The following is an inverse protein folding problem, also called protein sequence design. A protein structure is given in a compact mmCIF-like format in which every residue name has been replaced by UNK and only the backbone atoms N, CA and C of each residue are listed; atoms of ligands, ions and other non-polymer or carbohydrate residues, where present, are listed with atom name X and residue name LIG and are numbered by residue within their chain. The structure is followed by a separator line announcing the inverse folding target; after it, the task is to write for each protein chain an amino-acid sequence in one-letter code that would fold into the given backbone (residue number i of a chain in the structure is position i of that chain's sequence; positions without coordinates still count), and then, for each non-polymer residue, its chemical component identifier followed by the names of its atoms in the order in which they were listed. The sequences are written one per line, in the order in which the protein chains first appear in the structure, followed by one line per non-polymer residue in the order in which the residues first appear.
data_IF_186353146737
#
_entry.id   IF_186353146737
#
_cell.length_a   1.000
_cell.length_b   1.000
_cell.length_c   1.000
_cell.angle_alpha   90.00
_cell.angle_beta   90.00
_cell.angle_gamma   90.00
#
_symmetry.space_group_name_H-M   'P 1'
#
loop_
_entity.id
_entity.type
_entity.pdbx_description
1 polymer ?
#
# COMPACT_ATOMS: atom_id res chain seq x y z
N UNK A 1 9.19 22.40 10.21
CA UNK A 1 8.93 22.89 11.31
C UNK A 1 9.60 23.75 11.52
N UNK A 2 9.02 25.07 11.76
CA UNK A 2 9.80 26.13 11.90
C UNK A 2 10.70 26.37 13.13
N UNK A 3 10.57 26.05 14.60
CA UNK A 3 11.19 26.35 15.55
C UNK A 3 11.89 25.16 16.14
N UNK A 4 11.62 23.87 15.64
CA UNK A 4 12.07 22.77 16.48
C UNK A 4 12.60 21.64 15.07
N UNK A 5 14.36 21.07 15.11
CA UNK A 5 14.28 20.56 14.36
C UNK A 5 13.76 18.90 14.66
N UNK A 6 13.82 17.90 13.77
CA UNK A 6 13.77 16.41 14.11
C UNK A 6 14.56 15.81 14.95
N UNK A 7 15.72 16.24 15.12
CA UNK A 7 17.10 15.76 15.52
C UNK A 7 16.71 16.74 17.34
N UNK A 8 16.20 17.44 17.80
CA UNK A 8 15.73 17.84 18.89
C UNK A 8 14.84 17.49 19.15
N UNK A 9 13.91 16.82 18.39
CA UNK A 9 12.53 16.27 18.77
C UNK A 9 12.98 14.71 19.34
N UNK A 10 13.79 13.95 18.89
CA UNK A 10 14.41 12.52 19.23
C UNK A 10 14.94 12.94 19.82
N UNK A 11 15.68 13.72 20.62
CA UNK A 11 16.77 13.97 21.79
C UNK A 11 15.79 14.36 22.76
N UNK A 12 14.60 15.16 22.42
CA UNK A 12 13.70 15.57 24.31
C UNK A 12 12.77 13.56 24.10
N UNK A 13 12.82 12.93 22.73
CA UNK A 13 12.02 11.94 23.19
C UNK A 13 13.19 10.87 23.57
N UNK A 14 14.20 10.97 23.78
CA UNK A 14 14.82 9.92 24.48
C UNK A 14 15.46 10.11 25.81
N UNK A 15 14.99 11.58 25.62
CA UNK A 15 15.79 11.79 27.51
C UNK A 15 13.97 11.64 28.43
N UNK A 16 13.29 11.67 27.76
CA UNK A 16 11.96 11.25 28.65
C UNK A 16 12.87 9.54 28.91
N UNK A 17 12.52 8.93 30.53
CA UNK A 17 12.95 8.22 30.98
C UNK A 17 11.22 7.24 31.57
N UNK A 18 11.17 6.39 29.82
CA UNK A 18 9.82 5.72 30.17
C UNK A 18 10.28 4.53 30.05
N UNK A 19 9.62 3.48 31.51
CA UNK A 19 9.65 2.16 31.20
C UNK A 19 9.36 1.64 30.02
N UNK A 20 8.74 1.59 28.79
CA UNK A 20 8.47 1.69 27.75
C UNK A 20 9.04 2.46 26.97
N UNK A 21 10.39 2.57 25.99
CA UNK A 21 10.95 3.71 25.55
C UNK A 21 9.93 3.08 23.91
N UNK A 22 10.17 4.52 23.63
CA UNK A 22 8.95 4.40 21.82
C UNK A 22 10.44 4.72 20.82
N UNK A 23 10.44 3.63 20.02
CA UNK A 23 10.92 3.27 19.15
C UNK A 23 10.55 4.88 18.16
N UNK A 24 12.08 5.34 17.72
CA UNK A 24 12.05 6.80 16.58
C UNK A 24 12.66 6.21 15.39
N UNK A 25 12.33 6.88 14.48
CA UNK A 25 13.20 6.37 12.90
C UNK A 25 13.00 7.26 12.57
N UNK A 26 14.22 8.35 12.05
CA UNK A 26 14.59 9.49 11.42
C UNK A 26 14.29 9.42 9.84
N UNK A 27 13.49 9.69 9.40
CA UNK A 27 13.43 9.97 7.73
C UNK A 27 13.93 11.49 7.77
N UNK A 28 14.80 11.57 6.26
CA UNK A 28 15.36 12.69 5.77
C UNK A 28 15.59 12.41 4.53
N UNK A 29 15.29 13.29 4.00
CA UNK A 29 15.68 13.59 2.15
C UNK A 29 16.93 13.79 1.98
N UNK A 30 17.83 14.47 2.59
CA UNK A 30 19.14 14.19 2.23
C UNK A 30 19.94 13.46 2.87
N UNK A 31 20.93 12.67 1.83
CA UNK A 31 21.66 11.46 2.41
C UNK A 31 23.37 11.54 2.94
N UNK A 32 23.20 12.69 4.01
CA UNK A 32 24.55 13.34 4.73
C UNK A 32 24.75 12.13 6.18
N UNK A 33 25.83 10.99 5.65
CA UNK A 33 26.47 9.97 6.41
C UNK A 33 26.85 10.98 8.01
N UNK A 34 26.74 12.22 7.84
CA UNK A 34 27.28 12.97 9.27
C UNK A 34 25.74 13.01 9.94
N UNK A 35 24.97 13.13 8.97
CA UNK A 35 23.22 13.57 9.67
C UNK A 35 23.00 12.07 10.07
N UNK A 36 23.27 10.95 9.42
CA UNK A 36 22.65 9.57 10.26
C UNK A 36 23.79 9.31 11.18
N UNK A 37 24.67 9.37 11.30
CA UNK A 37 25.31 9.09 12.45
C UNK A 37 25.04 9.42 13.71
N UNK A 38 24.67 11.01 13.42
CA UNK A 38 24.60 11.95 14.41
C UNK A 38 22.99 11.46 15.05
N UNK A 39 21.81 11.19 14.39
CA UNK A 39 20.69 10.73 14.74
C UNK A 39 20.57 8.83 15.16
N UNK A 40 21.44 8.36 14.92
CA UNK A 40 21.87 7.25 15.33
C UNK A 40 22.22 7.09 16.87
N UNK A 41 23.75 7.73 17.04
CA UNK A 41 24.66 8.07 18.33
C UNK A 41 23.24 8.66 19.24
N UNK A 42 22.19 9.55 19.04
CA UNK A 42 21.18 9.99 19.89
C UNK A 42 20.00 9.19 20.02
N UNK A 43 20.05 7.93 19.33
CA UNK A 43 19.44 6.97 20.03
C UNK A 43 18.04 6.66 19.51
N UNK A 44 18.49 6.93 17.80
CA UNK A 44 17.29 6.74 16.78
C UNK A 44 17.71 4.91 16.48
N UNK A 45 16.58 4.25 16.12
CA UNK A 45 16.59 3.07 15.66
C UNK A 45 16.86 2.67 14.52
N UNK A 46 16.59 3.88 13.43
CA UNK A 46 17.09 3.61 12.19
C UNK A 46 16.43 5.18 11.47
N UNK A 47 17.48 4.79 9.76
CA UNK A 47 17.47 6.09 9.72
C UNK A 47 17.05 5.69 7.74
N UNK A 48 15.79 6.64 7.35
CA UNK A 48 14.82 6.16 6.62
C UNK A 48 15.46 7.52 5.14
N UNK A 49 15.89 7.20 4.32
CA UNK A 49 15.93 8.39 3.05
C UNK A 49 14.54 8.25 2.21
N UNK A 50 13.92 9.44 2.45
CA UNK A 50 12.88 9.99 1.42
C UNK A 50 13.57 9.91 -0.18
N UNK A 51 12.43 9.43 -1.29
CA UNK A 51 10.85 8.56 -0.67
C UNK A 51 11.29 7.21 -0.21
N UNK A 52 10.40 6.75 0.33
CA UNK A 52 10.24 5.52 1.06
C UNK A 52 10.18 3.74 0.20
N UNK A 53 11.81 3.54 0.47
CA UNK A 53 11.26 2.24 -0.99
C UNK A 53 10.46 0.77 0.22
N UNK A 54 10.27 0.16 -0.79
CA UNK A 54 9.63 -1.18 -0.46
C UNK A 54 10.12 -2.03 0.70
N UNK A 55 11.66 -1.99 0.53
CA UNK A 55 12.17 -2.38 1.34
C UNK A 55 12.67 -1.60 2.99
N UNK A 56 12.10 -0.40 3.06
CA UNK A 56 12.47 0.09 4.66
C UNK A 56 10.97 -0.33 5.00
N UNK A 57 9.99 -0.44 4.20
CA UNK A 57 8.86 -1.12 5.10
C UNK A 57 9.30 -2.19 6.40
N UNK A 58 10.30 -3.33 5.25
CA UNK A 58 10.37 -4.57 6.09
C UNK A 58 11.42 -3.90 7.30
N UNK A 59 11.66 -2.87 7.53
CA UNK A 59 12.93 -2.51 8.58
C UNK A 59 11.68 -2.06 9.73
N UNK A 60 11.04 -1.17 9.47
CA UNK A 60 9.89 -0.61 10.14
C UNK A 60 9.47 -1.40 10.63
N UNK A 61 8.97 -2.92 10.13
CA UNK A 61 8.27 -4.03 10.37
C UNK A 61 9.22 -4.37 11.90
N UNK A 62 10.56 -4.59 11.38
CA UNK A 62 11.38 -5.15 12.44
C UNK A 62 11.58 -4.80 13.67
N UNK A 63 11.34 -3.11 13.52
CA UNK A 63 11.73 -1.79 14.80
C UNK A 63 10.67 -2.31 15.62
N UNK A 64 9.41 -2.27 14.88
CA UNK A 64 8.25 -2.28 15.83
C UNK A 64 8.20 -3.48 16.62
N UNK A 65 8.82 -4.87 16.36
CA UNK A 65 9.04 -6.31 17.47
C UNK A 65 10.09 -6.24 17.93
N UNK A 66 11.05 -5.30 17.89
CA UNK A 66 12.11 -5.81 18.79
C UNK A 66 12.30 -4.27 19.57
N UNK A 67 11.48 -4.05 20.40
CA UNK A 67 11.32 -3.03 21.70
C UNK A 67 11.81 -3.49 22.85
N UNK A 68 12.93 -3.65 22.80
CA UNK A 68 14.20 -4.42 23.82
C UNK A 68 14.94 -3.29 23.65
N UNK A 69 15.70 -2.81 24.97
CA UNK A 69 15.86 -1.91 25.19
C UNK A 69 17.70 -2.11 25.26
N UNK A 70 18.21 -1.41 24.33
CA UNK A 70 19.46 -1.83 23.96
C UNK A 70 20.41 -0.88 24.85
N UNK A 71 20.73 -0.91 25.94
CA UNK A 71 21.52 -0.17 27.08
C UNK A 71 22.58 0.60 26.04
N UNK A 72 23.19 1.94 26.01
CA UNK A 72 23.91 2.67 25.67
C UNK A 72 25.27 1.48 25.86
N UNK A 73 25.95 0.99 24.89
CA UNK A 73 27.33 0.74 24.83
C UNK A 73 27.47 -0.04 23.37
N UNK A 74 28.63 0.03 22.77
CA UNK A 74 29.03 -0.25 21.90
C UNK A 74 28.65 0.86 20.50
N UNK A 75 29.96 1.48 20.06
CA UNK A 75 30.13 2.11 18.78
C UNK A 75 30.16 1.04 17.86
N UNK A 76 30.44 1.39 16.28
CA UNK A 76 30.61 0.80 15.47
C UNK A 76 29.41 -0.44 14.95
N UNK A 77 28.59 -0.06 14.27
CA UNK A 77 28.96 -0.37 12.93
C UNK A 77 27.96 -0.42 11.50
N UNK A 78 28.65 0.50 10.71
CA UNK A 78 28.59 0.30 9.40
C UNK A 78 28.59 -0.56 9.14
N UNK A 79 27.81 -1.62 8.72
CA UNK A 79 27.32 -2.78 7.84
C UNK A 79 26.78 -2.34 6.80
N UNK A 80 26.96 -1.23 5.73
CA UNK A 80 27.25 -2.02 4.71
C UNK A 80 27.46 -3.37 3.72
N UNK A 81 26.90 -3.50 2.55
CA UNK A 81 27.09 -5.11 3.11
C UNK A 81 25.96 -6.18 3.27
N UNK A 82 25.11 -6.66 2.06
CA UNK A 82 25.22 -7.89 2.02
C UNK A 82 24.43 -9.05 2.86
N UNK A 83 23.14 -8.87 3.15
CA UNK A 83 22.18 -9.95 3.36
C UNK A 83 21.25 -10.04 2.17
N UNK A 84 21.87 -10.48 1.10
CA UNK A 84 21.08 -11.09 0.15
C UNK A 84 20.25 -11.93 1.09
N UNK A 85 19.33 -11.95 1.86
CA UNK A 85 18.46 -13.14 1.92
C UNK A 85 17.78 -13.35 0.48
N UNK A 86 18.44 -14.54 0.12
CA UNK A 86 17.75 -15.65 -1.16
C UNK A 86 16.42 -15.45 0.10
N UNK A 87 15.02 -15.41 -0.89
CA UNK A 87 13.86 -15.55 -0.64
C UNK A 87 14.21 -17.13 -0.88
N UNK A 88 14.10 -17.94 0.03
CA UNK A 88 13.85 -19.64 -0.23
C UNK A 88 13.28 -19.96 -1.07
N UNK A 89 13.33 -20.61 -1.68
CA UNK A 89 12.66 -21.68 -3.00
C UNK A 89 11.28 -22.07 -2.38
N UNK A 90 10.79 -22.02 -1.02
CA UNK A 90 9.77 -22.94 -0.49
C UNK A 90 8.85 -22.23 -0.52
N UNK A 91 9.49 -20.78 -0.30
CA UNK A 91 8.39 -19.63 -0.05
C UNK A 91 7.61 -19.20 -1.28
N UNK A 92 8.57 -18.91 -2.46
CA UNK A 92 7.98 -19.01 -4.04
C UNK A 92 6.63 -19.84 -4.28
N UNK A 93 6.87 -20.98 -3.61
CA UNK A 93 6.09 -22.36 -3.85
C UNK A 93 4.82 -22.13 -3.44
N UNK A 94 4.78 -21.61 -2.32
CA UNK A 94 3.71 -21.53 -1.93
C UNK A 94 2.57 -19.96 -2.41
N UNK A 95 3.70 -19.20 -2.38
CA UNK A 95 2.75 -17.94 -3.28
C UNK A 95 2.20 -18.11 -4.18
N UNK A 96 3.27 -18.68 -5.34
CA UNK A 96 2.94 -18.99 -6.41
C UNK A 96 1.30 -19.82 -6.53
N UNK A 97 1.26 -20.86 -5.43
CA UNK A 97 0.55 -21.62 -5.36
C UNK A 97 -1.21 -20.97 -5.13
N UNK A 98 -1.11 -19.87 -4.17
CA UNK A 98 -2.45 -18.98 -3.43
C UNK A 98 -2.39 -18.14 -4.91
N UNK A 99 -1.66 -17.63 -5.60
CA UNK A 99 -1.57 -17.02 -6.65
C UNK A 99 -2.27 -17.28 -8.04
N UNK A 100 -2.17 -18.82 -8.15
CA UNK A 100 -2.74 -19.90 -9.21
C UNK A 100 -4.53 -19.79 -8.38
N UNK A 101 -4.61 -19.97 -7.72
CA UNK A 101 -6.26 -20.66 -7.16
C UNK A 101 -7.01 -19.37 -7.01
N UNK A 102 -6.10 -18.10 -6.95
CA UNK A 102 -7.09 -16.63 -6.70
C UNK A 102 -7.41 -16.09 -8.29
N UNK A 103 -6.24 -16.50 -9.15
CA UNK A 103 -6.61 -15.98 -10.93
C UNK A 103 -7.19 -16.83 -11.07
N UNK A 104 -7.26 -18.40 -11.01
CA UNK A 104 -8.59 -19.23 -11.20
C UNK A 104 -10.36 -18.66 -11.05
N UNK A 105 -10.52 -18.25 -10.19
CA UNK A 105 -11.42 -17.69 -9.79
C UNK A 105 -11.88 -15.86 -10.16
N UNK A 106 -11.33 -15.26 -10.49
CA UNK A 106 -11.17 -14.20 -11.29
C UNK A 106 -11.02 -14.50 -12.89
N UNK A 107 -11.42 -15.24 -13.27
CA UNK A 107 -11.83 -16.04 -14.62
C UNK A 107 -12.94 -15.61 -14.76
N UNK A 108 -13.66 -16.66 -13.94
CA UNK A 108 -15.29 -17.26 -13.86
C UNK A 108 -15.82 -15.85 -13.38
N UNK A 109 -15.59 -14.92 -12.54
CA UNK A 109 -16.08 -13.86 -12.24
C UNK A 109 -16.76 -12.40 -13.33
N UNK A 110 -15.27 -12.53 -14.44
CA UNK A 110 -15.17 -11.54 -15.37
C UNK A 110 -16.09 -12.71 -16.80
N UNK A 111 -16.39 -13.47 -16.60
CA UNK A 111 -17.19 -13.93 -18.25
C UNK A 111 -18.96 -13.96 -16.94
N UNK A 112 -19.29 -13.96 -15.67
CA UNK A 112 -20.08 -13.20 -15.36
C UNK A 112 -20.23 -11.75 -15.55
N UNK A 113 -19.70 -11.45 -15.53
CA UNK A 113 -19.98 -9.70 -15.40
C UNK A 113 -20.07 -9.38 -17.13
N UNK A 114 -19.56 -10.24 -18.02
CA UNK A 114 -19.78 -9.93 -19.38
C UNK A 114 -21.30 -10.30 -19.68
N UNK A 115 -21.75 -11.51 -19.25
CA UNK A 115 -22.83 -11.79 -19.32
C UNK A 115 -24.09 -10.87 -18.92
N UNK A 116 -24.05 -10.87 -17.06
CA UNK A 116 -24.83 -10.04 -17.07
C UNK A 116 -24.94 -8.86 -17.67
N UNK A 117 -24.12 -7.85 -18.01
CA UNK A 117 -24.37 -6.85 -18.68
C UNK A 117 -25.05 -7.19 -20.13
N UNK A 118 -24.67 -8.28 -20.94
CA UNK A 118 -25.50 -8.42 -22.31
C UNK A 118 -26.96 -8.88 -21.94
N UNK A 119 -27.16 -9.27 -20.46
CA UNK A 119 -28.89 -9.45 -20.14
C UNK A 119 -29.35 -8.06 -19.88
N UNK A 120 -28.47 -7.34 -19.22
CA UNK A 120 -29.22 -5.86 -18.74
C UNK A 120 -29.41 -4.72 -20.16
N UNK A 121 -28.39 -4.96 -21.11
CA UNK A 121 -28.86 -4.58 -22.25
C UNK A 121 -29.73 -5.25 -23.01
N UNK A 122 -30.11 -6.22 -23.18
CA UNK A 122 -31.15 -6.94 -23.65
C UNK A 122 -32.48 -7.02 -22.96
N UNK A 123 -32.70 -6.82 -21.65
CA UNK A 123 -33.58 -6.38 -21.17
C UNK A 123 -34.52 -4.84 -21.32
N UNK A 124 -33.11 -4.18 -21.09
CA UNK A 124 -33.05 -2.68 -21.45
C UNK A 124 -33.70 -2.16 -22.75
N UNK A 125 -33.14 -3.47 -23.75
CA UNK A 125 -33.75 -3.39 -25.05
C UNK A 125 -35.19 -3.81 -25.42
N UNK A 126 -35.19 -4.54 -24.72
CA UNK A 126 -36.94 -5.07 -24.41
C UNK A 126 -38.12 -4.42 -23.82
N UNK A 127 -37.58 -3.79 -22.81
CA UNK A 127 -38.25 -2.71 -22.39
C UNK A 127 -38.44 -1.21 -23.39
N UNK A 128 -37.77 -0.77 -23.95
CA UNK A 128 -37.42 0.25 -24.77
C UNK A 128 -38.50 -0.18 -25.99
N UNK A 129 -38.66 -1.34 -26.67
CA UNK A 129 -38.99 -1.97 -27.75
C UNK A 129 -40.99 -1.44 -27.14
N UNK A 130 -40.71 -2.21 -26.19
CA UNK A 130 -42.21 -2.30 -25.49
C UNK A 130 -42.99 -1.08 -25.41
N UNK A 131 -42.11 0.10 -24.84
CA UNK A 131 -42.23 1.33 -24.42
C UNK A 131 -42.55 2.06 -25.86
N UNK A 132 -41.99 1.69 -26.81
CA UNK A 132 -41.62 2.47 -28.41
C UNK A 132 -43.07 1.46 -29.09
N UNK A 133 -43.95 0.14 -28.78
CA UNK A 133 -44.78 -0.59 -28.88
C UNK A 133 -45.76 -0.44 -28.86
N UNK A 134 -45.51 0.15 -27.30
CA UNK A 134 -46.96 1.10 -26.36
C UNK A 134 -47.64 2.40 -27.08
N UNK A 135 -46.26 3.05 -27.51
CA UNK A 135 -46.31 4.79 -28.17
C UNK A 135 -47.18 4.11 -29.48
N UNK A 136 -46.22 3.42 -30.32
CA UNK A 136 -46.84 2.61 -31.32
C UNK A 136 -48.71 2.59 -31.63
N UNK A 137 -49.02 1.44 -30.46
CA UNK A 137 -49.93 1.14 -30.03
C UNK A 137 -51.42 2.30 -29.94
N UNK A 138 -50.71 3.71 -28.97
CA UNK A 138 -51.55 5.03 -28.38
C UNK A 138 -51.60 5.57 -29.57
N UNK A 139 -51.46 5.67 -31.06
CA UNK A 139 -51.39 5.77 -32.00
C UNK A 139 -51.48 7.81 -32.67
N UNK A 140 -50.21 7.67 -33.24
CA UNK A 140 -50.08 8.90 -34.01
C UNK A 140 -48.56 8.63 -35.12
N UNK A 141 -49.55 7.76 -36.02
CA UNK A 141 -49.15 7.42 -37.12
C UNK A 141 -49.88 7.69 -38.54
N UNK A 142 -50.65 8.61 -37.93
CA UNK A 142 -51.61 8.86 -39.35
C UNK A 142 -51.48 10.32 -39.74
N UNK A 143 -50.89 11.29 -38.87
CA UNK A 143 -50.55 12.62 -39.17
C UNK A 143 -49.34 12.90 -40.27
N UNK A 144 -48.33 12.03 -40.73
CA UNK A 144 -47.70 12.66 -41.15
C UNK A 144 -47.29 11.81 -43.21
N UNK A 145 -48.71 11.47 -43.58
CA UNK A 145 -49.11 11.66 -45.00
C UNK A 145 -50.09 12.50 -45.36
N UNK A 146 -50.78 13.17 -44.98
CA UNK A 146 -51.24 14.42 -45.85
C UNK A 146 -50.63 15.49 -45.58
N UNK A 147 -49.23 16.16 -46.31
CA UNK A 147 -48.83 17.27 -46.74
C UNK A 147 -47.84 16.97 -48.17
#
# INVERSE_FOLDING_TARGET
MPEMTGYDLLKAIKALSSPNPIPVVVMSSENEPQRISRCLTAGAEDFILKPLKSKDVQRLRNCSNSAKPKGADDAHQCKSLSSRRKITSEQRSQITRLAMVLNASSIELSHYFQFLFKFILLAYAVLCLGELLHRWSNGSFLSLWSS
#
